data_IF_759855231231
#
_entry.id   IF_759855231231
#
_cell.length_a   1.000
_cell.length_b   1.000
_cell.length_c   1.000
_cell.angle_alpha   90.00
_cell.angle_beta   90.00
_cell.angle_gamma   90.00
#
_symmetry.space_group_name_H-M   'P 1'
#
loop_
_entity.id
_entity.type
_entity.pdbx_description
1 polymer ?
#
# COMPACT_ATOMS: atom_id res chain seq x y z
N UNK A 1 28.81 1.61 26.66
CA UNK A 1 28.61 1.12 25.56
C UNK A 1 27.06 1.00 25.07
N UNK A 2 26.76 1.74 24.18
CA UNK A 2 25.06 2.04 23.81
C UNK A 2 24.65 0.39 22.87
N UNK A 3 23.74 -0.84 23.36
CA UNK A 3 23.62 -1.64 22.56
C UNK A 3 22.18 -1.06 22.16
N UNK A 4 22.44 -0.54 20.78
CA UNK A 4 21.41 -0.84 19.56
C UNK A 4 20.52 -1.58 19.51
N UNK A 5 19.30 -1.22 20.47
CA UNK A 5 18.28 -2.54 20.12
C UNK A 5 16.81 -1.29 19.89
N UNK A 6 17.35 -0.69 18.75
CA UNK A 6 16.05 0.30 17.83
C UNK A 6 15.27 -0.50 17.51
N UNK A 7 14.50 -1.57 17.86
CA UNK A 7 13.37 -2.32 17.54
C UNK A 7 11.95 -1.24 17.64
N UNK A 8 12.95 -0.15 16.62
CA UNK A 8 11.66 0.83 16.63
C UNK A 8 10.35 0.81 16.25
N UNK A 9 9.41 0.73 16.53
CA UNK A 9 8.04 0.31 15.99
C UNK A 9 7.71 0.46 14.22
N UNK A 10 7.99 0.16 13.55
CA UNK A 10 8.35 0.15 12.01
C UNK A 10 6.72 1.04 11.73
N UNK A 11 6.44 1.86 11.83
CA UNK A 11 4.84 2.23 11.43
C UNK A 11 4.95 2.28 9.79
N UNK A 12 4.81 1.18 9.11
CA UNK A 12 4.67 0.86 7.88
C UNK A 12 4.11 2.32 6.93
N UNK A 13 3.21 3.05 7.63
CA UNK A 13 2.19 4.29 6.97
C UNK A 13 3.53 5.83 7.17
N UNK A 14 3.51 5.79 8.79
CA UNK A 14 4.68 6.64 9.15
C UNK A 14 5.68 7.06 8.24
N UNK A 15 6.34 5.68 7.82
CA UNK A 15 7.73 5.60 6.82
C UNK A 15 7.64 6.30 5.76
N UNK A 16 6.24 6.34 4.96
CA UNK A 16 6.11 6.67 3.68
C UNK A 16 5.00 7.75 3.65
N UNK A 17 4.90 8.01 4.96
CA UNK A 17 4.22 9.73 4.92
C UNK A 17 5.05 10.77 4.33
N UNK A 18 6.16 10.34 4.33
CA UNK A 18 6.80 11.70 3.42
C UNK A 18 6.70 11.82 2.23
N UNK A 19 6.59 10.89 1.67
CA UNK A 19 5.99 10.38 0.10
C UNK A 19 5.36 11.22 -0.71
N UNK A 20 6.30 11.67 -1.67
CA UNK A 20 4.66 12.53 -2.07
C UNK A 20 4.10 12.29 -3.43
N UNK A 21 2.79 11.96 -3.01
CA UNK A 21 1.78 11.11 -4.62
C UNK A 21 1.86 11.99 -5.60
N UNK A 22 2.84 10.91 -6.37
CA UNK A 22 1.95 11.68 -7.97
C UNK A 22 0.83 11.65 -8.51
N UNK A 23 0.71 10.99 -8.10
CA UNK A 23 -0.99 10.40 -8.40
C UNK A 23 -1.52 11.84 -8.55
N UNK A 24 -2.69 11.47 -9.62
CA UNK A 24 -4.07 12.85 -9.68
C UNK A 24 -5.18 12.50 -8.76
N UNK A 25 -4.70 13.84 -8.11
CA UNK A 25 -5.80 13.89 -6.64
C UNK A 25 -7.08 13.51 -7.14
N UNK A 26 -7.55 14.19 -8.07
CA UNK A 26 -9.04 13.76 -8.42
C UNK A 26 -9.42 12.32 -8.69
N UNK A 27 -7.99 11.36 -8.95
CA UNK A 27 -8.08 9.89 -9.20
C UNK A 27 -8.25 8.80 -7.92
N UNK A 28 -7.61 9.73 -7.08
CA UNK A 28 -6.80 9.33 -5.92
C UNK A 28 -8.58 8.89 -4.72
N UNK A 29 -8.68 7.40 -4.91
CA UNK A 29 -9.50 6.64 -4.24
C UNK A 29 -9.07 6.37 -2.71
N UNK A 30 -8.02 6.58 -2.56
CA UNK A 30 -7.34 5.73 -1.32
C UNK A 30 -5.90 6.16 -0.92
N UNK A 31 -5.10 6.71 0.25
CA UNK A 31 -3.84 7.17 0.59
C UNK A 31 -3.34 6.06 0.36
N UNK A 32 -1.55 6.73 0.36
CA UNK A 32 -0.96 6.21 -0.38
C UNK A 32 -0.12 4.90 0.33
N UNK A 33 0.07 5.50 1.23
CA UNK A 33 0.29 4.42 2.33
C UNK A 33 -0.36 2.86 2.50
N UNK A 34 -2.14 2.75 2.12
CA UNK A 34 -2.85 2.23 1.97
C UNK A 34 -2.54 1.71 0.79
N UNK A 35 -2.40 2.07 -0.19
CA UNK A 35 -2.31 1.46 -1.75
C UNK A 35 -1.03 0.82 -1.66
N UNK A 36 0.04 1.28 -1.15
CA UNK A 36 1.59 0.63 -0.52
C UNK A 36 1.52 -0.96 0.12
N UNK A 37 0.46 -0.75 0.87
CA UNK A 37 0.50 -2.17 2.25
C UNK A 37 -0.56 -2.99 1.25
N UNK A 38 -1.61 -2.41 0.42
CA UNK A 38 -2.21 -3.40 -0.43
C UNK A 38 -1.13 -4.34 -1.36
N UNK A 39 -0.42 -3.36 -2.20
CA UNK A 39 0.59 -3.95 -3.34
C UNK A 39 1.31 -4.82 -2.41
N UNK A 40 2.07 -4.87 -1.66
CA UNK A 40 2.83 -5.00 -0.63
C UNK A 40 2.42 -6.53 -0.41
N UNK A 41 1.03 -6.85 0.32
CA UNK A 41 0.52 -8.14 0.64
C UNK A 41 -0.09 -8.76 -0.31
N UNK A 42 -0.60 -8.19 -1.40
CA UNK A 42 -0.70 -9.02 -2.96
C UNK A 42 0.35 -9.44 -3.28
N UNK A 43 2.03 -8.78 -3.51
CA UNK A 43 2.86 -9.11 -4.26
C UNK A 43 3.29 -10.23 -3.16
N UNK A 44 3.32 -10.44 -1.61
CA UNK A 44 3.45 -11.53 -0.68
C UNK A 44 2.65 -12.90 -1.10
N UNK A 45 1.16 -11.86 -1.54
CA UNK A 45 0.24 -13.26 -1.68
C UNK A 45 0.11 -13.79 -3.11
N UNK A 46 1.43 -13.85 -3.81
CA UNK A 46 1.68 -14.18 -4.97
C UNK A 46 0.95 -13.94 -6.55
N UNK A 47 0.73 -12.29 -6.22
CA UNK A 47 0.33 -11.58 -7.13
C UNK A 47 1.40 -10.85 -8.22
N UNK A 48 0.78 -11.10 -9.25
CA UNK A 48 2.17 -10.54 -10.18
C UNK A 48 1.68 -10.14 -11.09
N UNK A 49 1.87 -8.44 -10.91
CA UNK A 49 1.47 -7.24 -11.66
C UNK A 49 0.33 -6.76 -11.22
N UNK A 50 -0.38 -5.26 -11.92
CA UNK A 50 -0.84 -4.64 -11.05
C UNK A 50 -2.19 -5.08 -11.55
N UNK A 51 -2.96 -5.44 -12.27
CA UNK A 51 -4.13 -6.30 -12.46
C UNK A 51 -3.85 -7.56 -11.30
N UNK A 52 -3.46 -8.37 -11.12
CA UNK A 52 -3.54 -9.02 -9.84
C UNK A 52 -3.40 -8.54 -8.88
N UNK A 53 -2.57 -7.44 -8.59
CA UNK A 53 -2.69 -6.42 -7.07
C UNK A 53 -3.90 -5.93 -6.91
N UNK A 54 -4.79 -5.30 -7.98
CA UNK A 54 -5.99 -4.65 -7.86
C UNK A 54 -7.32 -5.86 -7.74
N UNK A 55 -7.20 -7.28 -8.39
CA UNK A 55 -8.42 -8.34 -7.93
C UNK A 55 -8.02 -8.65 -6.85
N UNK A 56 -6.88 -8.60 -5.84
CA UNK A 56 -6.57 -9.07 -4.61
C UNK A 56 -7.14 -8.33 -3.72
N UNK A 57 -6.76 -6.98 -4.33
CA UNK A 57 -7.43 -5.94 -3.05
C UNK A 57 -9.09 -6.10 -3.36
N UNK A 58 -9.87 -6.41 -4.60
CA UNK A 58 -11.18 -6.51 -4.84
C UNK A 58 -11.92 -7.79 -4.27
N UNK A 59 -11.18 -8.83 -3.57
CA UNK A 59 -11.44 -9.83 -3.28
C UNK A 59 -11.45 -10.07 -2.15
N UNK A 60 -9.89 -9.51 -1.40
CA UNK A 60 -9.79 -9.30 -0.36
C UNK A 60 -10.72 -8.35 1.43
N UNK A 61 -11.06 -7.72 0.22
CA UNK A 61 -11.87 -6.79 0.44
C UNK A 61 -13.46 -6.42 -0.45
N UNK A 62 -14.13 -5.99 -0.06
CA UNK A 62 -15.39 -5.69 -0.74
C UNK A 62 -15.28 -4.24 -0.51
N UNK A 63 -14.23 -3.48 -1.88
CA UNK A 63 -13.71 -2.24 -1.96
C UNK A 63 -14.10 -2.29 -3.55
N UNK A 64 -15.06 -1.40 -3.12
CA UNK A 64 -16.44 -0.88 -3.99
C UNK A 64 -15.34 0.31 -4.84
N UNK A 65 -15.09 -0.78 -5.86
CA UNK A 65 -14.58 0.47 -7.54
C UNK A 65 -12.96 0.97 -7.61
N UNK A 66 -12.06 0.04 -7.22
CA UNK A 66 -10.78 0.74 -7.89
C UNK A 66 -11.09 0.41 -9.85
N UNK A 67 -11.96 1.40 -10.31
CA UNK A 67 -11.61 1.53 -11.74
C UNK A 67 -10.51 1.99 -11.82
N UNK A 68 -9.19 1.67 -12.26
CA UNK A 68 -8.29 1.85 -13.10
C UNK A 68 -8.53 2.29 -14.38
N UNK A 69 -9.36 3.62 -14.79
CA UNK A 69 -9.78 4.19 -15.69
C UNK A 69 -8.74 5.38 -16.06
#
# INVERSE_FOLDING_TARGET
MSNGEEGGSLDFLEHFSELEDPRQRAKVLYPLGEALLLTLCAVLSGANGWIAVGLFGQKKLGFPRLQFR
#
